data_IF_318688044889
#
_entry.id   IF_318688044889
#
_cell.length_a   1.000
_cell.length_b   1.000
_cell.length_c   1.000
_cell.angle_alpha   90.00
_cell.angle_beta   90.00
_cell.angle_gamma   90.00
#
_symmetry.space_group_name_H-M   'P 1'
#
loop_
_entity.id
_entity.type
_entity.pdbx_description
1 polymer ?
#
# COMPACT_ATOMS: atom_id res chain seq x y z
N UNK A 1 19.94 1.45 -6.92
CA UNK A 1 18.96 -0.09 -7.52
C UNK A 1 17.75 0.76 -6.84
N UNK A 2 17.17 1.31 -7.89
CA UNK A 2 15.87 2.14 -7.56
C UNK A 2 14.79 1.09 -7.21
N UNK A 3 14.40 1.10 -5.74
CA UNK A 3 13.42 -0.52 -5.65
C UNK A 3 12.14 -0.08 -6.01
N UNK A 4 11.52 -1.24 -6.07
CA UNK A 4 10.06 -1.10 -6.87
C UNK A 4 8.96 -0.97 -6.09
N UNK A 5 8.90 0.44 -5.59
CA UNK A 5 8.03 1.38 -5.21
C UNK A 5 6.94 1.84 -5.92
N UNK A 6 5.55 1.48 -5.00
CA UNK A 6 4.47 1.64 -5.64
C UNK A 6 3.96 3.62 -5.02
N UNK A 7 3.76 3.73 -5.64
CA UNK A 7 3.75 5.56 -5.18
C UNK A 7 2.66 5.77 -5.30
N UNK A 8 2.05 6.56 -4.32
CA UNK A 8 0.38 7.02 -3.91
C UNK A 8 0.51 8.14 -3.95
N UNK A 9 -0.51 9.06 -4.95
CA UNK A 9 -0.45 10.24 -5.22
C UNK A 9 -2.19 10.95 -5.29
N UNK A 10 -2.28 12.22 -3.84
CA UNK A 10 -3.39 12.58 -3.78
C UNK A 10 -3.67 14.12 -4.19
N UNK A 11 -4.91 14.20 -5.11
CA UNK A 11 -5.16 15.35 -5.67
C UNK A 11 -6.20 15.94 -5.06
N UNK A 12 -6.41 17.35 -4.53
CA UNK A 12 -7.93 17.86 -3.65
C UNK A 12 -8.03 18.74 -5.49
N UNK A 13 -9.52 18.78 -5.38
CA UNK A 13 -10.21 19.30 -6.23
C UNK A 13 -10.90 20.43 -6.07
N UNK A 14 -10.64 21.54 -6.25
CA UNK A 14 -11.23 23.12 -5.99
C UNK A 14 -12.18 23.51 -7.46
N UNK A 15 -13.45 23.56 -7.20
CA UNK A 15 -13.87 24.24 -8.60
C UNK A 15 -14.45 25.40 -8.52
N UNK A 16 -13.06 26.41 -9.53
CA UNK A 16 -12.99 27.76 -10.09
C UNK A 16 -12.92 27.39 -11.65
N UNK A 17 -13.55 26.38 -12.25
CA UNK A 17 -13.78 27.25 -13.84
C UNK A 17 -14.55 25.66 -14.45
N UNK A 18 -15.36 25.89 -15.28
CA UNK A 18 -16.39 25.34 -15.78
C UNK A 18 -15.77 24.05 -16.93
N UNK A 19 -15.09 23.39 -16.05
CA UNK A 19 -14.56 22.24 -16.65
C UNK A 19 -15.03 21.06 -15.77
N UNK A 20 -15.41 19.77 -15.92
CA UNK A 20 -15.31 18.72 -14.98
C UNK A 20 -16.76 18.64 -14.00
N UNK A 21 -17.96 18.45 -14.39
CA UNK A 21 -19.28 17.90 -13.35
C UNK A 21 -18.65 16.67 -13.07
N UNK A 22 -17.26 15.73 -13.26
CA UNK A 22 -17.37 14.28 -12.63
C UNK A 22 -16.95 14.20 -10.82
N UNK A 23 -16.63 15.17 -10.40
CA UNK A 23 -15.97 15.37 -9.26
C UNK A 23 -17.15 16.74 -8.29
N UNK A 24 -17.44 16.01 -6.95
CA UNK A 24 -18.15 17.18 -6.07
C UNK A 24 -17.13 17.07 -5.69
N UNK A 25 -17.36 18.82 -5.45
CA UNK A 25 -16.51 19.91 -4.06
C UNK A 25 -15.90 18.61 -2.64
N UNK A 26 -14.95 18.65 -2.05
CA UNK A 26 -14.38 17.90 -1.46
C UNK A 26 -13.97 16.58 -1.89
N UNK A 27 -14.15 15.99 -3.33
CA UNK A 27 -13.38 14.95 -4.15
C UNK A 27 -11.91 14.89 -3.62
N UNK A 28 -11.64 13.82 -3.42
CA UNK A 28 -9.98 13.31 -3.47
C UNK A 28 -9.89 12.24 -4.66
N UNK A 29 -9.17 12.48 -5.16
CA UNK A 29 -8.76 11.76 -6.45
C UNK A 29 -7.37 11.15 -5.97
N UNK A 30 -7.14 9.68 -5.94
CA UNK A 30 -6.15 8.74 -5.33
C UNK A 30 -5.31 8.02 -6.53
N UNK A 31 -4.09 8.47 -6.56
CA UNK A 31 -3.53 7.74 -8.39
C UNK A 31 -2.28 6.63 -7.83
N UNK A 32 -2.53 5.38 -8.09
CA UNK A 32 -1.20 4.37 -7.49
C UNK A 32 -0.85 3.96 -8.80
N UNK A 33 0.76 4.45 -8.71
CA UNK A 33 1.40 3.48 -9.63
C UNK A 33 3.03 3.09 -9.33
N UNK A 34 3.81 2.65 -9.98
CA UNK A 34 5.07 2.46 -10.10
C UNK A 34 6.01 3.12 -10.21
N UNK A 35 4.92 3.93 -11.81
CA UNK A 35 6.45 4.88 -12.12
C UNK A 35 5.77 6.67 -11.43
N UNK A 36 6.98 6.81 -11.12
CA UNK A 36 6.96 7.96 -10.68
C UNK A 36 7.17 9.35 -11.54
N UNK A 37 7.50 8.75 -12.90
CA UNK A 37 7.59 10.13 -14.07
C UNK A 37 6.23 10.47 -13.89
N UNK A 38 5.44 9.34 -14.44
CA UNK A 38 4.05 9.96 -14.44
C UNK A 38 3.59 10.43 -13.39
N UNK A 39 3.44 10.86 -12.17
CA UNK A 39 3.19 11.58 -11.40
C UNK A 39 3.85 12.83 -11.26
N UNK A 40 5.17 13.28 -11.48
CA UNK A 40 5.78 14.33 -11.75
C UNK A 40 5.38 14.96 -13.27
N UNK A 41 5.35 14.44 -14.27
CA UNK A 41 4.68 14.86 -15.28
C UNK A 41 3.65 15.71 -15.24
N UNK A 42 2.42 14.73 -14.71
CA UNK A 42 1.12 15.67 -14.11
C UNK A 42 1.02 16.49 -13.18
N UNK A 43 2.51 17.36 -12.86
CA UNK A 43 2.31 17.97 -11.29
C UNK A 43 1.39 17.61 -10.18
N UNK A 44 1.65 16.76 -9.93
CA UNK A 44 0.80 15.67 -8.52
C UNK A 44 1.50 16.54 -7.69
N UNK A 45 0.22 17.30 -6.60
CA UNK A 45 1.30 17.99 -5.25
C UNK A 45 1.48 17.15 -4.37
N UNK A 46 1.05 15.87 -4.08
CA UNK A 46 1.76 15.13 -2.66
C UNK A 46 1.55 13.69 -3.52
N UNK A 47 3.25 13.14 -3.45
CA UNK A 47 3.62 12.13 -3.65
C UNK A 47 3.82 10.89 -2.90
N UNK A 48 3.45 9.97 -2.12
CA UNK A 48 4.33 9.16 -1.04
C UNK A 48 4.50 7.89 -1.84
N UNK A 49 5.58 7.77 -1.81
CA UNK A 49 6.52 5.92 -1.63
C UNK A 49 5.67 4.98 -0.89
N UNK A 50 5.22 4.79 -1.29
CA UNK A 50 4.99 3.05 -0.17
C UNK A 50 6.12 2.20 -0.02
N UNK A 51 6.50 2.28 0.71
CA UNK A 51 7.57 1.15 1.82
C UNK A 51 6.63 -0.18 1.72
N UNK A 52 8.10 -0.98 1.71
CA UNK A 52 8.06 -2.64 1.55
C UNK A 52 7.29 -2.70 3.01
N UNK A 53 6.49 -3.70 3.63
CA UNK A 53 6.34 -3.71 5.13
C UNK A 53 7.51 -4.41 5.77
N UNK A 54 7.82 -3.98 6.90
CA UNK A 54 8.69 -4.77 7.80
C UNK A 54 8.14 -6.07 8.17
N UNK A 55 8.99 -6.89 8.72
CA UNK A 55 8.87 -8.21 9.56
C UNK A 55 7.97 -8.32 10.12
N UNK A 56 7.60 -6.88 11.28
CA UNK A 56 6.60 -7.32 12.35
C UNK A 56 5.33 -6.71 11.55
N UNK A 57 5.13 -5.94 10.69
CA UNK A 57 3.60 -5.30 10.04
C UNK A 57 3.69 -6.35 9.02
N UNK A 58 4.34 -7.43 8.58
CA UNK A 58 3.88 -8.53 7.40
C UNK A 58 4.03 -9.51 8.17
N UNK A 59 4.23 -9.70 9.48
CA UNK A 59 3.78 -10.89 10.66
C UNK A 59 2.58 -10.57 10.69
N UNK A 60 1.82 -9.45 11.20
CA UNK A 60 0.56 -9.13 11.85
C UNK A 60 -0.58 -9.56 10.52
N UNK A 61 0.22 -8.56 9.32
CA UNK A 61 -1.01 -8.63 8.05
C UNK A 61 -0.61 -10.58 8.09
N UNK A 62 -0.10 -11.25 7.68
CA UNK A 62 0.04 -12.71 7.51
C UNK A 62 -0.66 -13.47 8.83
N UNK A 63 -0.38 -13.06 10.19
CA UNK A 63 -1.25 -13.34 11.13
C UNK A 63 -2.72 -13.45 10.79
N UNK A 64 -3.40 -12.01 10.92
CA UNK A 64 -4.96 -11.39 10.51
C UNK A 64 -5.48 -12.46 9.55
N UNK A 65 -5.10 -12.64 8.01
CA UNK A 65 -5.36 -13.24 7.17
C UNK A 65 -5.15 -14.95 7.36
N UNK A 66 -4.46 -15.25 7.67
CA UNK A 66 -4.48 -16.97 7.66
C UNK A 66 -4.78 -17.48 9.40
N UNK A 67 -5.37 -16.65 9.75
CA UNK A 67 -5.33 -17.56 11.25
C UNK A 67 -6.69 -16.17 11.85
N UNK A 68 -7.87 -16.07 10.97
CA UNK A 68 -8.95 -15.08 11.73
C UNK A 68 -9.41 -15.53 12.59
N UNK A 69 -9.59 -14.94 13.83
CA UNK A 69 -9.90 -14.87 15.27
C UNK A 69 -9.35 -15.78 16.43
N UNK A 70 -7.94 -16.03 16.00
CA UNK A 70 -6.88 -16.12 16.73
C UNK A 70 -6.01 -15.21 17.24
N UNK A 71 -6.59 -15.13 18.72
CA UNK A 71 -5.85 -14.15 19.33
C UNK A 71 -4.04 -14.67 19.67
N UNK A 72 -3.65 -15.72 19.68
CA UNK A 72 -2.35 -16.36 20.04
C UNK A 72 -2.07 -17.57 19.20
N UNK A 73 -0.84 -17.52 18.35
CA UNK A 73 -0.50 -18.35 17.82
C UNK A 73 0.12 -19.16 18.83
N UNK A 74 0.10 -20.91 18.59
CA UNK A 74 1.50 -21.00 19.32
C UNK A 74 2.60 -20.78 18.34
N UNK A 75 3.46 -21.88 19.31
CA UNK A 75 4.94 -21.29 18.77
C UNK A 75 5.52 -21.86 17.57
N UNK A 76 4.77 -22.74 17.26
CA UNK A 76 4.92 -23.84 15.49
C UNK A 76 4.30 -22.63 15.12
N UNK A 77 2.98 -22.94 14.57
CA UNK A 77 2.39 -21.75 13.95
C UNK A 77 3.47 -20.35 14.13
N UNK A 78 3.82 -20.15 15.05
CA UNK A 78 4.55 -18.18 14.74
C UNK A 78 5.82 -18.35 14.28
N UNK A 79 6.59 -19.70 13.96
CA UNK A 79 7.84 -20.43 13.91
C UNK A 79 7.52 -20.26 11.48
N UNK A 80 6.11 -21.25 11.73
CA UNK A 80 5.57 -21.38 9.91
C UNK A 80 5.39 -20.26 9.46
N UNK A 81 4.47 -18.62 10.42
CA UNK A 81 4.37 -17.46 9.92
C UNK A 81 5.52 -17.02 9.74
N UNK A 82 6.77 -17.05 10.55
CA UNK A 82 8.05 -16.12 10.61
C UNK A 82 8.82 -16.54 9.03
N UNK A 83 8.72 -17.73 8.49
CA UNK A 83 8.96 -18.48 7.99
C UNK A 83 8.34 -17.89 6.32
N UNK A 84 7.10 -17.40 6.20
CA UNK A 84 6.68 -17.45 5.12
C UNK A 84 6.76 -15.58 4.97
N UNK A 85 6.48 -15.11 5.99
CA UNK A 85 6.93 -13.68 6.07
C UNK A 85 8.36 -13.19 5.86
N UNK A 86 9.59 -13.84 5.64
CA UNK A 86 10.84 -13.90 5.40
C UNK A 86 10.89 -14.19 4.13
N UNK A 87 10.25 -15.05 3.58
CA UNK A 87 9.94 -15.16 1.88
C UNK A 87 9.32 -14.33 1.26
N UNK A 88 8.61 -13.68 1.72
CA UNK A 88 7.39 -12.41 0.91
C UNK A 88 8.60 -11.52 0.78
N UNK A 89 9.11 -10.68 1.70
CA UNK A 89 10.65 -9.93 1.66
C UNK A 89 9.68 -8.83 2.02
N UNK A 90 8.82 -8.47 2.79
CA UNK A 90 7.80 -6.88 2.92
C UNK A 90 7.18 -6.89 1.46
N UNK A 91 6.76 -8.05 0.14
CA UNK A 91 5.91 -7.45 -0.18
C UNK A 91 4.41 -7.59 -0.25
N UNK A 92 3.55 -7.14 0.40
CA UNK A 92 2.38 -6.93 1.02
C UNK A 92 1.44 -8.39 -0.03
N UNK A 93 2.08 -8.21 -1.25
CA UNK A 93 0.93 -9.15 -2.92
C UNK A 93 1.43 -10.73 -2.51
N UNK A 94 2.78 -10.64 -2.37
CA UNK A 94 3.44 -12.04 -1.48
C UNK A 94 2.32 -12.80 -0.27
N UNK A 95 1.86 -12.13 0.64
CA UNK A 95 1.58 -13.02 1.64
C UNK A 95 0.15 -13.20 1.51
N UNK A 96 -0.76 -12.75 0.11
CA UNK A 96 -2.16 -12.78 0.34
C UNK A 96 -2.45 -14.17 -0.06
N UNK A 97 -1.48 -15.63 -0.35
CA UNK A 97 -2.14 -16.89 -0.81
C UNK A 97 -3.86 -17.87 -0.05
#
# INVERSE_FOLDING_TARGET
MEGAGCFLSMRPINIQSHRHEWFGNGSRIIITTRDKHLLTAHQVNLIYNVRELDDHEAFDLFSAIAFPGERQLSDDYKKLANTVVHYARGLPLALLW
#
